data_IF_452810884176
#
_entry.id   IF_452810884176
#
_cell.length_a   1.000
_cell.length_b   1.000
_cell.length_c   1.000
_cell.angle_alpha   90.00
_cell.angle_beta   90.00
_cell.angle_gamma   90.00
#
_symmetry.space_group_name_H-M   'P 1'
#
loop_
_entity.id
_entity.type
_entity.pdbx_description
1 polymer ?
#
# COMPACT_ATOMS: atom_id res chain seq x y z
N UNK A 1 5.46 -25.08 2.19
CA UNK A 1 5.35 -24.98 0.68
C UNK A 1 4.90 -23.21 0.60
N UNK A 2 5.62 -23.33 -0.57
CA UNK A 2 5.41 -21.68 -0.96
C UNK A 2 4.08 -21.00 -1.47
N UNK A 3 3.70 -19.66 -1.53
CA UNK A 3 2.44 -19.50 -2.11
C UNK A 3 3.25 -18.59 -3.79
N UNK A 4 1.98 -19.38 -4.40
CA UNK A 4 1.70 -19.05 -5.99
C UNK A 4 0.81 -17.76 -5.63
N UNK A 5 1.12 -17.05 -7.23
CA UNK A 5 0.14 -15.98 -7.14
C UNK A 5 -1.41 -16.00 -6.74
N UNK A 6 -1.82 -17.12 -7.82
CA UNK A 6 -3.44 -17.65 -7.33
C UNK A 6 -3.37 -17.98 -5.96
N UNK A 7 -2.96 -18.64 -5.49
CA UNK A 7 -2.71 -19.64 -3.61
C UNK A 7 -3.44 -18.09 -3.42
N UNK A 8 -2.24 -17.24 -3.14
CA UNK A 8 -2.72 -16.08 -2.57
C UNK A 8 -3.37 -15.01 -2.43
N UNK A 9 -3.55 -14.52 -4.20
CA UNK A 9 -4.70 -14.20 -4.46
C UNK A 9 -6.51 -14.72 -4.08
N UNK A 10 -6.15 -15.74 -4.13
CA UNK A 10 -7.52 -16.77 -3.68
C UNK A 10 -7.80 -16.55 -2.09
N UNK A 11 -6.65 -16.32 -1.62
CA UNK A 11 -6.91 -16.59 0.01
C UNK A 11 -7.04 -15.01 0.33
N UNK A 12 -6.56 -13.82 -0.27
CA UNK A 12 -7.20 -12.52 -0.11
C UNK A 12 -8.04 -12.50 -0.51
N UNK A 13 -9.29 -13.07 -1.54
CA UNK A 13 -10.68 -13.23 -2.27
C UNK A 13 -10.83 -13.91 -0.44
N UNK A 14 -10.83 -14.78 -0.38
CA UNK A 14 -11.52 -15.40 0.63
C UNK A 14 -12.05 -14.52 2.03
N UNK A 15 -10.66 -14.02 2.73
CA UNK A 15 -10.48 -13.20 3.75
C UNK A 15 -11.68 -11.89 3.22
N UNK A 16 -11.57 -11.30 2.55
CA UNK A 16 -12.25 -10.16 2.16
C UNK A 16 -13.37 -10.52 1.81
N UNK A 17 -13.74 -11.44 1.11
CA UNK A 17 -15.23 -11.83 0.91
C UNK A 17 -16.08 -11.72 2.25
N UNK A 18 -15.64 -12.65 3.32
CA UNK A 18 -15.90 -13.05 4.72
C UNK A 18 -16.14 -11.63 5.37
N UNK A 19 -15.27 -11.10 5.15
CA UNK A 19 -15.33 -9.75 6.03
C UNK A 19 -14.55 -8.42 4.79
N UNK A 20 -15.04 -7.85 4.47
CA UNK A 20 -14.75 -6.23 3.62
C UNK A 20 -14.37 -5.34 4.89
N UNK A 21 -14.38 -5.13 6.28
CA UNK A 21 -14.23 -4.52 7.10
C UNK A 21 -13.01 -4.17 7.32
N UNK A 22 -12.15 -3.28 8.06
CA UNK A 22 -10.80 -3.10 8.75
C UNK A 22 -10.17 -4.24 9.28
N UNK A 23 -10.93 -5.27 9.98
CA UNK A 23 -10.56 -6.55 10.38
C UNK A 23 -10.38 -7.16 9.20
N UNK A 24 -11.07 -7.69 8.74
CA UNK A 24 -10.80 -8.37 7.34
C UNK A 24 -9.43 -8.18 6.38
N UNK A 25 -9.44 -6.56 6.42
CA UNK A 25 -7.99 -5.81 6.00
C UNK A 25 -6.94 -6.33 6.58
N UNK A 26 -6.93 -6.45 7.49
CA UNK A 26 -5.73 -6.24 8.65
C UNK A 26 -5.58 -7.65 8.72
N UNK A 27 -6.61 -8.96 8.69
CA UNK A 27 -6.09 -10.33 8.49
C UNK A 27 -5.15 -10.16 6.97
N UNK A 28 -5.76 -9.44 6.03
CA UNK A 28 -4.93 -9.59 4.79
C UNK A 28 -3.53 -9.18 4.54
N UNK A 29 -3.21 -8.06 5.79
CA UNK A 29 -1.91 -7.61 5.99
C UNK A 29 -1.22 -8.48 6.76
N UNK A 30 -1.92 -9.26 7.60
CA UNK A 30 -1.19 -10.43 8.39
C UNK A 30 -1.10 -11.13 7.43
N UNK A 31 -1.51 -11.50 6.28
CA UNK A 31 -0.89 -12.68 4.94
C UNK A 31 0.01 -11.90 4.71
N UNK A 32 -0.21 -10.66 4.03
CA UNK A 32 1.18 -10.23 2.90
C UNK A 32 2.75 -10.25 4.00
N UNK A 33 1.86 -10.35 5.72
CA UNK A 33 3.56 -10.57 6.62
C UNK A 33 4.37 -12.28 6.32
N UNK A 34 3.10 -12.83 6.31
CA UNK A 34 3.63 -14.39 5.99
C UNK A 34 3.95 -14.43 4.45
N UNK A 35 3.33 -13.80 3.72
CA UNK A 35 4.27 -14.34 2.33
C UNK A 35 5.31 -13.58 2.00
N UNK A 36 6.09 -12.24 2.61
CA UNK A 36 7.10 -11.60 2.82
C UNK A 36 8.12 -12.23 2.68
N UNK A 37 7.69 -13.46 3.75
CA UNK A 37 9.21 -14.30 4.48
C UNK A 37 9.18 -15.49 3.20
N UNK A 38 8.19 -15.94 1.94
CA UNK A 38 8.35 -16.43 1.16
C UNK A 38 9.43 -15.79 -0.17
N UNK A 39 10.90 -16.20 0.03
CA UNK A 39 12.13 -15.08 -1.06
C UNK A 39 11.31 -15.50 -2.29
N UNK A 40 11.31 -16.87 -2.60
CA UNK A 40 10.88 -16.86 -3.92
C UNK A 40 9.52 -16.56 -4.79
N UNK A 41 8.73 -16.47 -3.66
CA UNK A 41 7.30 -15.69 -4.46
C UNK A 41 7.51 -14.44 -4.30
N UNK A 42 8.18 -13.57 -3.73
CA UNK A 42 8.18 -12.07 -3.45
C UNK A 42 8.89 -11.66 -4.67
N UNK A 43 10.72 -12.66 -4.77
CA UNK A 43 11.35 -12.58 -5.92
C UNK A 43 10.79 -12.74 -7.20
N UNK A 44 9.98 -13.28 -7.47
CA UNK A 44 8.93 -13.36 -8.73
C UNK A 44 8.51 -12.52 -9.04
N UNK A 45 8.09 -11.13 -8.65
CA UNK A 45 7.13 -10.20 -9.11
C UNK A 45 8.04 -8.75 -8.28
N UNK A 46 8.58 -8.68 -6.87
CA UNK A 46 9.49 -8.01 -6.86
C UNK A 46 11.05 -8.42 -7.20
N UNK A 47 12.06 -7.45 -8.01
CA UNK A 47 13.07 -7.98 -8.30
C UNK A 47 13.53 -6.27 -9.57
N UNK A 48 14.62 -6.68 -10.10
CA UNK A 48 15.08 -5.43 -10.62
C UNK A 48 14.65 -5.12 -11.88
N UNK A 49 13.90 -6.07 -12.55
CA UNK A 49 13.02 -6.15 -13.88
C UNK A 49 11.30 -5.35 -13.09
N UNK A 50 11.36 -4.82 -12.55
CA UNK A 50 9.84 -4.90 -12.07
C UNK A 50 10.19 -2.88 -12.32
N UNK A 51 8.62 -2.63 -12.76
CA UNK A 51 8.35 -1.20 -12.86
C UNK A 51 8.16 -0.77 -11.75
N UNK A 52 7.79 1.00 -11.66
CA UNK A 52 7.52 1.71 -10.37
C UNK A 52 6.12 1.11 -10.07
N UNK A 53 5.31 0.94 -10.79
CA UNK A 53 4.03 -0.36 -10.35
C UNK A 53 3.80 -1.07 -11.57
N UNK A 54 3.41 -2.13 -11.04
CA UNK A 54 2.66 -2.99 -12.13
C UNK A 54 1.68 -3.86 -11.36
N UNK A 55 0.46 -4.23 -12.27
CA UNK A 55 -0.85 -4.69 -11.53
C UNK A 55 -0.41 -6.20 -11.99
N UNK A 56 -0.38 -6.92 -11.24
CA UNK A 56 -0.08 -8.27 -11.37
C UNK A 56 -1.48 -9.17 -11.00
N UNK A 57 -2.18 -8.65 -10.64
CA UNK A 57 -3.54 -9.44 -10.21
C UNK A 57 -4.33 -8.15 -9.74
N UNK A 58 -5.89 -8.52 -10.25
CA UNK A 58 -6.88 -8.07 -10.27
C UNK A 58 -8.40 -8.81 -10.25
N UNK A 59 -8.98 -8.71 -9.13
CA UNK A 59 -10.17 -9.37 -8.25
C UNK A 59 -11.31 -8.98 -9.23
N UNK A 60 -11.97 -10.33 -10.38
CA UNK A 60 -12.76 -9.89 -10.69
C UNK A 60 -14.37 -9.52 -10.35
N UNK A 61 -14.40 -10.09 -9.00
CA UNK A 61 -15.79 -10.11 -8.06
C UNK A 61 -15.24 -9.00 -7.37
N UNK A 62 -14.88 -8.99 -6.11
CA UNK A 62 -14.48 -7.84 -5.15
C UNK A 62 -13.69 -6.44 -5.64
N UNK A 63 -12.87 -6.74 -6.59
CA UNK A 63 -12.07 -5.67 -7.31
C UNK A 63 -10.83 -4.79 -6.61
N UNK A 64 -10.79 -5.91 -5.89
CA UNK A 64 -9.07 -5.50 -5.50
C UNK A 64 -8.00 -5.91 -6.13
N UNK A 65 -7.18 -5.14 -5.90
CA UNK A 65 -5.42 -5.25 -7.11
C UNK A 65 -4.66 -5.41 -6.27
N UNK A 66 -2.98 -6.40 -6.86
CA UNK A 66 -2.39 -6.85 -6.08
C UNK A 66 -1.42 -5.90 -6.98
N UNK A 67 -0.10 -5.41 -6.54
CA UNK A 67 0.67 -4.96 -7.21
C UNK A 67 2.16 -4.88 -7.10
N UNK A 68 3.19 -4.57 -7.47
CA UNK A 68 4.66 -4.77 -7.50
C UNK A 68 5.23 -3.29 -7.52
N UNK A 69 5.99 -3.25 -6.88
CA UNK A 69 6.98 -1.64 -6.86
C UNK A 69 7.96 -1.76 -6.86
N UNK A 70 8.96 -1.32 -7.64
CA UNK A 70 10.35 -0.83 -7.39
C UNK A 70 10.02 0.34 -7.75
N UNK A 71 10.61 1.21 -6.72
CA UNK A 71 11.27 2.76 -6.98
C UNK A 71 12.87 2.76 -6.32
N UNK A 72 13.54 3.22 -7.46
CA UNK A 72 14.49 3.27 -7.65
C UNK A 72 15.26 4.84 -7.13
N UNK A 73 16.05 4.68 -6.09
CA UNK A 73 17.01 5.97 -5.62
C UNK A 73 15.57 6.60 -4.91
N UNK A 74 16.40 7.85 -4.45
CA UNK A 74 15.86 8.62 -2.96
C UNK A 74 14.30 9.11 -3.75
N UNK A 75 13.50 8.93 -3.00
CA UNK A 75 12.58 9.39 -3.14
C UNK A 75 11.30 9.81 -1.90
N UNK A 76 10.82 11.08 -2.28
CA UNK A 76 9.70 11.55 -1.15
C UNK A 76 8.49 11.87 -1.79
N UNK A 77 7.41 11.56 -1.38
CA UNK A 77 6.07 12.05 -1.90
C UNK A 77 5.19 12.98 -0.72
N UNK A 78 4.01 13.79 -1.17
CA UNK A 78 3.37 14.52 -0.95
C UNK A 78 2.49 13.78 0.41
N UNK A 79 1.98 14.21 1.22
CA UNK A 79 0.74 13.77 1.95
C UNK A 79 -0.22 13.66 1.35
N UNK A 80 -0.86 12.09 1.27
CA UNK A 80 -2.03 11.28 0.78
C UNK A 80 -2.62 10.23 1.03
N UNK A 81 -3.79 10.25 0.63
CA UNK A 81 -4.80 8.79 0.78
C UNK A 81 -4.80 8.27 -0.18
N UNK A 82 -5.31 7.75 -0.34
CA UNK A 82 -5.77 6.59 -1.44
C UNK A 82 -7.34 6.54 -2.30
N UNK A 83 -7.73 7.91 -2.06
CA UNK A 83 -9.22 7.99 -2.34
C UNK A 83 -10.04 7.57 -2.08
N UNK A 84 -11.36 6.70 -2.47
CA UNK A 84 -12.37 5.91 -1.88
C UNK A 84 -11.87 4.15 -1.50
N UNK A 85 -10.56 4.39 -1.62
CA UNK A 85 -10.03 2.71 -1.41
C UNK A 85 -8.93 2.98 -0.36
N UNK A 86 -8.65 1.66 0.33
CA UNK A 86 -7.78 1.26 1.19
C UNK A 86 -6.24 0.68 0.58
N UNK A 87 -5.48 0.40 0.98
CA UNK A 87 -4.38 -0.16 0.72
C UNK A 87 -3.01 -0.70 1.93
N UNK A 88 -2.81 -1.80 1.52
CA UNK A 88 -1.78 -2.38 2.42
C UNK A 88 -0.54 -2.55 1.88
N UNK A 89 0.36 -2.08 2.23
CA UNK A 89 2.31 -1.97 1.63
C UNK A 89 2.73 -2.92 2.71
N UNK A 90 3.41 -4.04 1.81
CA UNK A 90 4.04 -4.68 2.08
C UNK A 90 5.70 -4.57 1.65
N UNK A 91 6.39 -4.20 2.83
CA UNK A 91 7.82 -3.54 2.29
C UNK A 91 8.57 -5.05 2.42
N UNK A 92 9.42 -5.40 0.84
CA UNK A 92 9.51 -6.38 -0.14
C UNK A 92 11.22 -6.38 0.09
N UNK A 93 11.46 -4.90 -0.23
CA UNK A 93 13.51 -4.40 -0.80
C UNK A 93 13.07 -3.15 0.32
N UNK A 94 14.23 -2.74 0.86
CA UNK A 94 14.95 -1.63 1.59
C UNK A 94 14.14 -0.81 2.63
N UNK A 95 13.82 0.04 3.11
CA UNK A 95 13.15 0.48 4.06
C UNK A 95 12.42 2.01 3.65
N UNK A 96 11.36 2.53 4.23
CA UNK A 96 10.48 3.08 4.16
C UNK A 96 10.38 3.99 5.14
N UNK A 97 10.34 5.56 5.11
CA UNK A 97 10.32 5.76 6.07
C UNK A 97 8.74 6.54 6.10
N UNK A 98 7.88 6.23 7.01
CA UNK A 98 6.09 6.69 6.74
C UNK A 98 6.13 7.85 7.76
N UNK A 99 5.48 8.82 7.09
CA UNK A 99 4.49 9.86 7.87
C UNK A 99 3.15 9.68 8.06
N UNK A 100 2.72 9.16 8.95
CA UNK A 100 0.98 9.33 9.16
C UNK A 100 0.81 11.19 9.71
N UNK A 101 -0.70 11.45 8.89
CA UNK A 101 -0.39 12.86 8.95
C UNK A 101 -2.51 13.11 9.88
N UNK A 102 -2.13 13.86 10.26
CA UNK A 102 -3.57 13.75 10.65
C UNK A 102 -4.46 15.69 10.12
N UNK A 103 -5.92 14.75 9.61
CA UNK A 103 -6.06 15.77 8.57
C UNK A 103 -7.08 17.22 9.71
N UNK A 104 -6.84 18.07 9.86
CA UNK A 104 -6.81 18.84 10.40
C UNK A 104 -8.43 20.13 9.70
N UNK A 105 -7.93 20.20 8.22
CA UNK A 105 -9.30 20.53 7.15
C UNK A 105 -9.36 19.69 6.27
N UNK A 106 -10.56 19.48 5.64
CA UNK A 106 -10.61 18.34 4.86
C UNK A 106 -10.22 18.70 3.34
N UNK A 107 -9.95 18.17 2.51
CA UNK A 107 -9.60 18.06 1.16
C UNK A 107 -10.78 18.19 0.54
N UNK A 108 -11.25 19.11 -0.60
CA UNK A 108 -12.46 19.39 -1.24
C UNK A 108 -11.81 19.56 -3.19
N UNK A 109 -12.44 19.41 -3.85
CA UNK A 109 -12.01 19.56 -5.63
C UNK A 109 -11.36 20.85 -5.43
N UNK A 110 -11.79 21.58 -4.86
CA UNK A 110 -11.68 23.52 -5.16
C UNK A 110 -10.68 23.67 -4.01
N UNK A 111 -9.90 23.18 -3.07
CA UNK A 111 -9.15 23.50 -2.14
C UNK A 111 -8.51 22.24 -1.92
N UNK A 112 -6.80 22.34 -1.37
CA UNK A 112 -5.99 21.17 -0.80
C UNK A 112 -7.01 20.83 0.99
N UNK A 113 -6.75 19.93 1.33
CA UNK A 113 -6.79 19.87 2.77
C UNK A 113 -5.62 20.09 3.28
N UNK A 114 -5.78 20.10 4.37
CA UNK A 114 -4.36 20.80 5.54
C UNK A 114 -4.31 19.39 6.71
N UNK A 115 -2.90 19.35 6.68
CA UNK A 115 -2.69 17.65 7.65
C UNK A 115 -1.01 18.25 8.55
N UNK A 116 -1.40 17.64 9.69
CA UNK A 116 -0.28 18.02 10.71
C UNK A 116 0.42 16.35 10.52
N UNK A 117 1.75 16.36 10.66
CA UNK A 117 2.30 15.27 11.28
C UNK A 117 2.46 14.61 12.64
N UNK A 118 1.29 13.65 12.35
CA UNK A 118 0.90 12.89 13.56
C UNK A 118 2.21 11.76 13.98
N UNK A 119 2.89 11.02 13.20
CA UNK A 119 3.53 9.68 13.69
C UNK A 119 4.95 9.50 12.44
N UNK A 120 5.60 9.55 12.69
CA UNK A 120 6.43 8.90 12.00
C UNK A 120 7.24 7.61 12.20
N UNK A 121 7.11 6.60 11.19
CA UNK A 121 8.04 5.12 11.69
C UNK A 121 8.80 4.78 10.71
N UNK A 122 9.47 3.54 10.85
CA UNK A 122 10.01 2.52 9.60
C UNK A 122 9.46 1.60 9.60
N UNK A 123 9.13 1.78 8.08
CA UNK A 123 8.58 0.14 7.26
C UNK A 123 9.65 -0.77 7.17
N UNK A 124 10.09 -1.31 7.60
CA UNK A 124 11.26 -2.16 7.26
C UNK A 124 10.76 -3.54 6.49
N UNK A 125 11.90 -4.05 5.78
CA UNK A 125 11.94 -5.81 5.21
C UNK A 125 10.99 -6.23 5.89
N UNK A 126 9.95 -6.98 5.25
CA UNK A 126 9.09 -7.99 6.03
C UNK A 126 8.05 -7.28 6.84
N UNK A 127 7.96 -6.31 7.25
CA UNK A 127 6.66 -5.61 7.69
C UNK A 127 5.85 -5.25 6.86
N UNK A 128 4.42 -5.08 6.96
CA UNK A 128 3.37 -4.62 6.27
C UNK A 128 2.49 -3.75 7.29
N UNK A 129 1.49 -3.16 6.64
CA UNK A 129 1.09 -1.76 7.27
C UNK A 129 -0.52 -1.75 6.31
N UNK A 130 -1.36 -1.21 7.19
CA UNK A 130 -2.99 -1.06 6.40
C UNK A 130 -3.22 0.11 6.58
N UNK A 131 -3.32 1.06 5.58
CA UNK A 131 -3.92 2.32 5.46
C UNK A 131 -5.36 2.33 5.19
N UNK A 132 -6.17 2.45 5.74
CA UNK A 132 -7.81 2.49 5.20
C UNK A 132 -8.34 3.65 4.56
N UNK A 133 -9.28 4.11 4.12
CA UNK A 133 -10.07 5.46 3.51
C UNK A 133 -10.19 6.52 4.62
N UNK A 134 -9.49 7.21 3.72
CA UNK A 134 -8.87 8.64 4.63
C UNK A 134 -7.52 8.48 5.19
N UNK A 135 -6.94 7.76 5.02
CA UNK A 135 -5.98 7.51 6.37
C UNK A 135 -4.68 8.52 5.32
N UNK A 136 -4.51 9.25 5.58
CA UNK A 136 -3.45 10.69 4.66
C UNK A 136 -1.97 10.02 5.75
N UNK A 137 -1.09 9.64 4.17
CA UNK A 137 0.34 9.64 5.08
C UNK A 137 1.12 9.66 4.31
N UNK A 138 2.55 9.73 4.24
CA UNK A 138 3.24 10.03 3.07
C UNK A 138 4.86 9.40 3.08
N UNK A 139 5.39 8.35 2.42
CA UNK A 139 6.51 7.79 1.89
C UNK A 139 7.82 8.64 1.89
N UNK A 140 9.16 8.17 2.80
CA UNK A 140 10.28 9.18 2.00
C UNK A 140 11.34 7.79 1.66
N UNK A 141 12.04 7.50 0.76
CA UNK A 141 12.52 6.59 0.56
C UNK A 141 14.26 7.10 0.17
N UNK A 142 15.06 7.15 1.40
CA UNK A 142 16.51 7.23 0.95
C UNK A 142 17.43 6.16 0.06
N UNK A 143 16.65 5.04 -0.72
CA UNK A 143 17.56 4.51 -1.36
C UNK A 143 16.08 3.57 -1.94
N UNK A 144 16.62 2.77 -3.00
CA UNK A 144 15.60 1.78 -3.81
C UNK A 144 14.96 0.91 -2.67
N UNK A 145 13.57 1.11 -3.36
CA UNK A 145 12.57 -0.33 -1.99
C UNK A 145 11.85 -1.03 -3.11
N UNK A 146 11.26 -1.92 -2.82
CA UNK A 146 10.62 -2.85 -3.28
C UNK A 146 9.07 -3.08 -2.30
N UNK A 147 7.94 -2.90 -2.99
CA UNK A 147 6.78 -3.57 -2.35
C UNK A 147 5.84 -4.30 -3.14
N UNK A 148 5.26 -5.28 -2.07
CA UNK A 148 3.75 -5.62 -2.71
C UNK A 148 2.69 -4.50 -1.85
N UNK A 149 1.57 -4.46 -2.86
CA UNK A 149 0.72 -3.44 -2.19
C UNK A 149 -0.51 -4.22 -2.84
N UNK A 150 -1.24 -4.14 -1.63
CA UNK A 150 -2.88 -4.90 -2.08
C UNK A 150 -3.28 -3.46 -1.89
N UNK A 151 -4.72 -3.11 -2.95
CA UNK A 151 -5.32 -1.82 -2.77
C UNK A 151 -7.15 -2.52 -3.17
N UNK A 152 -7.68 -2.11 -2.36
CA UNK A 152 -9.11 -2.13 -2.53
C UNK A 152 -9.54 -2.17 -3.93
N UNK A 153 -9.02 -0.94 -4.39
CA UNK A 153 -9.15 -0.79 -5.62
C UNK A 153 -8.39 -0.35 -6.71
N UNK A 154 -7.91 -0.13 -7.99
CA UNK A 154 -7.12 0.51 -8.50
C UNK A 154 -7.11 1.35 -8.77
N UNK A 155 -6.09 2.06 -7.52
CA UNK A 155 -6.27 3.64 -7.25
C UNK A 155 -5.91 4.51 -8.41
N UNK A 156 -5.11 3.90 -9.26
CA UNK A 156 -4.27 4.51 -10.93
C UNK A 156 -5.45 5.30 -11.36
N UNK A 157 -6.65 4.65 -11.59
CA UNK A 157 -7.85 5.36 -12.59
C UNK A 157 -8.90 6.37 -11.29
N UNK A 158 -8.46 6.26 -10.14
CA UNK A 158 -9.24 7.18 -9.00
C UNK A 158 -8.67 8.33 -8.95
N UNK A 159 -9.61 9.65 -9.11
CA UNK A 159 -9.20 10.73 -8.53
C UNK A 159 -9.03 11.09 -7.56
N UNK A 160 -7.95 11.50 -6.97
CA UNK A 160 -7.44 12.60 -5.65
C UNK A 160 -7.40 13.41 -5.36
N UNK A 161 -8.15 13.44 -3.76
CA UNK A 161 -7.83 15.18 -3.41
C UNK A 161 -6.42 15.42 -2.63
N UNK A 162 -5.95 16.61 -3.12
CA UNK A 162 -4.82 16.86 -2.62
C UNK A 162 -4.61 17.72 -1.10
N UNK A 163 -3.68 17.41 -0.44
CA UNK A 163 -3.19 17.85 0.77
C UNK A 163 -1.67 18.35 1.55
N UNK A 164 -1.73 19.74 2.08
CA UNK A 164 -0.73 20.25 2.37
C UNK A 164 -0.64 20.40 3.42
N UNK A 165 0.83 20.27 4.06
CA UNK A 165 1.36 20.18 5.54
C UNK A 165 0.96 21.38 6.02
N UNK A 166 0.41 21.79 7.37
CA UNK A 166 0.36 22.67 8.13
C UNK A 166 1.42 23.51 8.23
N UNK A 167 1.74 24.19 8.33
CA UNK A 167 3.15 25.08 9.34
C UNK A 167 4.25 25.09 8.64
#
# INVERSE_FOLDING_TARGET
>A
MGYTLESFAAECHRILKADPSSVGRGKVADLVREALKDEKFIGAYVNDNTPDRQVIYEDPELGFCICAHLSRGAKEANPHDHGPSWAIYGQAIGETEMSDWEVLEPASEEKPGKVRRARVYALKTGMAHLYNEGDVHSPKRVATTGLIRIEGKNTQKMKRLAYKAAG
#
